data_IF_874399875928
#
_entry.id   IF_874399875928
#
_cell.length_a   1.000
_cell.length_b   1.000
_cell.length_c   1.000
_cell.angle_alpha   90.00
_cell.angle_beta   90.00
_cell.angle_gamma   90.00
#
_symmetry.space_group_name_H-M   'P 1'
#
loop_
_entity.id
_entity.type
_entity.pdbx_description
1 polymer ?
#
# COMPACT_ATOMS: atom_id res chain seq x y z
N UNK A 1 -25.67 -47.98 -26.03
CA UNK A 1 -25.38 -48.03 -24.57
C UNK A 1 -24.77 -46.74 -24.25
N UNK A 2 -25.17 -46.02 -23.65
CA UNK A 2 -24.78 -44.71 -23.32
C UNK A 2 -24.98 -44.25 -21.50
N UNK A 3 -24.06 -44.39 -20.62
CA UNK A 3 -24.51 -44.46 -18.77
C UNK A 3 -23.89 -43.42 -18.84
N UNK A 4 -25.52 -42.84 -17.92
CA UNK A 4 -25.43 -41.82 -17.22
C UNK A 4 -24.59 -42.26 -15.94
N UNK A 5 -23.86 -40.83 -15.73
CA UNK A 5 -22.50 -40.72 -14.38
C UNK A 5 -24.02 -40.37 -13.12
N UNK A 6 -24.25 -41.44 -12.48
CA UNK A 6 -24.89 -40.55 -10.81
C UNK A 6 -24.07 -39.53 -10.15
N UNK A 7 -24.85 -38.38 -10.00
CA UNK A 7 -24.37 -37.58 -9.14
C UNK A 7 -23.81 -38.15 -7.43
N UNK A 8 -23.07 -37.65 -6.97
CA UNK A 8 -21.70 -37.82 -5.68
C UNK A 8 -23.18 -37.29 -4.37
N UNK A 9 -24.12 -37.45 -4.01
CA UNK A 9 -24.80 -37.32 -2.42
C UNK A 9 -23.49 -36.39 -1.55
N UNK A 10 -23.90 -35.05 -1.53
CA UNK A 10 -23.19 -34.22 -0.52
C UNK A 10 -23.59 -34.55 0.95
N UNK A 11 -22.49 -34.37 2.06
CA UNK A 11 -23.56 -35.56 3.18
C UNK A 11 -23.33 -33.67 3.43
N UNK A 12 -24.09 -33.18 4.05
CA UNK A 12 -24.50 -32.07 5.02
C UNK A 12 -23.87 -32.60 6.17
N UNK A 13 -22.66 -32.06 6.74
CA UNK A 13 -22.14 -31.79 8.45
C UNK A 13 -23.24 -30.77 9.19
N UNK A 14 -23.86 -31.01 9.89
CA UNK A 14 -24.41 -30.00 10.50
C UNK A 14 -23.53 -29.88 11.36
N UNK A 15 -22.76 -28.26 12.05
CA UNK A 15 -22.39 -27.68 12.92
C UNK A 15 -23.40 -27.17 13.83
N UNK A 16 -23.50 -27.82 15.08
CA UNK A 16 -24.32 -26.81 16.27
C UNK A 16 -23.51 -25.72 16.57
N UNK A 17 -24.21 -24.32 16.64
CA UNK A 17 -23.68 -23.15 16.87
C UNK A 17 -23.60 -22.20 15.38
N UNK A 18 -24.69 -22.64 14.06
CA UNK A 18 -25.03 -21.53 13.38
C UNK A 18 -25.67 -20.37 14.08
N UNK A 19 -25.07 -19.27 14.17
CA UNK A 19 -25.59 -17.96 13.82
C UNK A 19 -26.61 -17.94 13.18
N UNK A 20 -27.89 -17.12 13.44
CA UNK A 20 -29.25 -16.95 13.03
C UNK A 20 -28.80 -16.19 11.47
N UNK A 21 -29.13 -16.42 10.77
CA UNK A 21 -29.24 -15.66 9.52
C UNK A 21 -30.78 -14.99 9.49
N UNK A 22 -30.42 -13.79 9.12
CA UNK A 22 -31.78 -12.83 8.77
C UNK A 22 -32.49 -13.58 7.32
N UNK A 23 -33.99 -13.14 7.34
CA UNK A 23 -34.44 -13.73 6.11
C UNK A 23 -34.57 -13.03 4.90
N UNK A 24 -33.65 -12.06 5.07
CA UNK A 24 -34.10 -10.76 3.51
C UNK A 24 -32.79 -11.49 2.53
N UNK A 25 -33.47 -12.04 1.72
CA UNK A 25 -33.03 -12.68 0.56
C UNK A 25 -32.24 -11.61 -0.49
N UNK A 26 -31.80 -10.53 -0.18
CA UNK A 26 -31.52 -9.59 -0.54
C UNK A 26 -29.83 -8.97 0.12
N UNK A 27 -29.84 -9.52 0.96
CA UNK A 27 -28.51 -9.30 1.99
C UNK A 27 -27.73 -10.38 1.47
N UNK A 28 -26.33 -9.42 0.72
CA UNK A 28 -25.66 -10.14 0.38
C UNK A 28 -24.18 -10.21 1.94
N UNK A 29 -25.06 -10.62 2.69
CA UNK A 29 -24.04 -11.05 3.96
C UNK A 29 -22.81 -11.57 3.48
N UNK A 30 -21.38 -11.46 3.54
CA UNK A 30 -20.41 -12.06 3.38
C UNK A 30 -19.73 -12.21 4.89
N UNK A 31 -20.23 -13.68 5.13
CA UNK A 31 -20.28 -14.28 6.38
C UNK A 31 -18.83 -14.45 5.95
N UNK A 32 -17.89 -13.69 6.77
CA UNK A 32 -16.47 -14.60 7.26
C UNK A 32 -16.80 -15.44 8.03
N UNK A 33 -16.14 -16.23 7.65
CA UNK A 33 -16.47 -17.60 8.65
C UNK A 33 -15.09 -17.58 9.72
N UNK A 34 -14.67 -16.88 10.82
CA UNK A 34 -13.65 -16.80 11.73
C UNK A 34 -13.91 -18.14 12.45
N UNK A 35 -13.23 -18.98 12.03
CA UNK A 35 -13.06 -20.50 12.62
C UNK A 35 -12.27 -20.67 14.42
N UNK A 36 -12.92 -19.52 15.01
CA UNK A 36 -12.30 -19.00 16.43
C UNK A 36 -12.55 -20.87 17.04
N UNK A 37 -11.98 -21.36 18.11
CA UNK A 37 -12.30 -22.21 18.83
C UNK A 37 -11.96 -22.15 20.48
N UNK A 38 -12.59 -22.85 21.46
CA UNK A 38 -11.87 -23.02 22.84
C UNK A 38 -12.70 -22.00 23.56
N UNK A 39 -12.38 -21.73 24.71
CA UNK A 39 -12.70 -21.14 25.45
C UNK A 39 -11.52 -19.81 26.01
N UNK A 40 -12.19 -18.72 25.39
CA UNK A 40 -10.89 -17.28 25.70
C UNK A 40 -11.73 -16.90 26.58
N UNK A 41 -10.54 -16.20 27.78
CA UNK A 41 -10.64 -14.99 28.74
C UNK A 41 -10.76 -13.82 28.00
N UNK A 42 -10.00 -13.51 26.70
CA UNK A 42 -9.60 -12.34 26.24
C UNK A 42 -8.74 -12.44 24.88
N UNK A 43 -8.27 -11.81 23.70
CA UNK A 43 -9.33 -10.93 23.36
C UNK A 43 -10.90 -11.73 22.60
N UNK A 44 -11.96 -10.93 22.25
CA UNK A 44 -13.34 -11.40 21.95
C UNK A 44 -12.75 -11.92 20.29
N UNK A 45 -13.89 -12.57 19.94
CA UNK A 45 -13.17 -12.69 18.62
C UNK A 45 -14.24 -11.57 17.33
N UNK A 46 -12.98 -11.03 16.69
CA UNK A 46 -13.05 -9.78 15.94
C UNK A 46 -12.71 -8.40 16.59
N UNK A 47 -12.14 -8.05 17.67
CA UNK A 47 -11.97 -7.36 18.55
C UNK A 47 -10.78 -6.50 17.71
N UNK A 48 -10.61 -5.46 17.63
CA UNK A 48 -10.02 -4.34 16.75
C UNK A 48 -9.29 -3.59 17.79
N UNK A 49 -7.71 -3.76 17.13
CA UNK A 49 -6.78 -3.07 17.74
C UNK A 49 -5.79 -2.25 16.97
N UNK A 50 -5.35 -1.23 17.18
CA UNK A 50 -4.42 -0.16 16.77
C UNK A 50 -3.37 0.19 16.78
N UNK A 51 -2.35 0.37 15.74
CA UNK A 51 -1.01 0.77 15.61
C UNK A 51 -1.37 2.31 15.78
N UNK A 52 -1.11 2.98 16.74
CA UNK A 52 -0.90 4.48 17.17
C UNK A 52 -0.56 5.42 16.13
N UNK A 53 -0.33 6.44 16.34
CA UNK A 53 -0.23 7.73 15.35
C UNK A 53 1.18 7.69 15.60
N UNK A 54 1.69 7.61 16.15
CA UNK A 54 3.55 7.35 16.82
C UNK A 54 4.03 6.15 15.63
N UNK A 55 3.43 5.07 15.43
CA UNK A 55 3.82 3.86 14.68
C UNK A 55 4.40 2.79 15.65
N UNK A 56 3.25 2.92 17.12
CA UNK A 56 3.70 1.76 17.83
C UNK A 56 2.60 0.50 18.34
N UNK A 57 3.11 -0.30 17.55
CA UNK A 57 2.07 -1.94 18.07
C UNK A 57 1.17 -1.75 18.94
N UNK A 58 0.05 -2.35 18.97
CA UNK A 58 -1.07 -2.02 20.25
C UNK A 58 -0.43 -3.50 21.25
N UNK A 59 -1.06 -3.11 22.85
CA UNK A 59 -1.09 -4.10 23.40
C UNK A 59 -2.24 -4.86 23.68
N UNK A 60 -1.76 -6.54 22.86
CA UNK A 60 -2.70 -7.64 23.01
C UNK A 60 -2.30 -8.28 23.71
N UNK A 61 -3.53 -8.64 24.88
CA UNK A 61 -2.83 -9.82 25.73
C UNK A 61 -4.21 -11.07 25.50
N UNK A 62 -4.09 -12.31 24.72
CA UNK A 62 -4.67 -13.21 24.85
C UNK A 62 -4.55 -14.42 25.55
N UNK A 63 -5.70 -14.72 25.92
CA UNK A 63 -5.82 -15.43 27.26
C UNK A 63 -6.77 -16.48 27.31
N UNK A 64 -6.63 -17.62 27.24
CA UNK A 64 -7.25 -19.08 27.04
C UNK A 64 -7.74 -20.24 28.10
N UNK A 65 -8.57 -20.41 28.48
CA UNK A 65 -9.10 -21.39 29.88
C UNK A 65 -8.82 -22.91 29.07
N UNK A 66 -7.69 -23.22 30.34
CA UNK A 66 -7.89 -25.10 29.89
C UNK A 66 -7.50 -25.53 31.08
N UNK A 67 -8.07 -27.02 31.62
CA UNK A 67 -7.79 -27.95 32.37
C UNK A 67 -6.25 -28.74 32.23
N UNK A 68 -5.70 -28.54 30.77
CA UNK A 68 -5.09 -29.32 30.97
C UNK A 68 -3.46 -28.63 31.29
N UNK A 69 -2.78 -29.49 31.59
CA UNK A 69 -1.29 -29.12 32.36
C UNK A 69 0.00 -28.54 30.86
N UNK A 70 0.68 -27.81 31.30
CA UNK A 70 1.90 -26.81 30.66
C UNK A 70 2.62 -28.32 30.06
N UNK A 71 3.41 -27.98 28.74
CA UNK A 71 3.42 -26.84 28.27
C UNK A 71 2.29 -26.61 27.10
N UNK A 72 2.29 -25.62 26.61
CA UNK A 72 0.98 -24.85 25.81
C UNK A 72 1.66 -24.58 24.31
N UNK A 73 1.29 -25.24 23.55
CA UNK A 73 1.94 -24.79 22.36
C UNK A 73 1.43 -23.43 21.56
N UNK A 74 2.21 -22.26 21.34
CA UNK A 74 1.18 -21.32 20.91
C UNK A 74 1.66 -21.20 19.03
N UNK A 75 0.96 -20.77 18.56
CA UNK A 75 1.30 -20.47 17.08
C UNK A 75 0.55 -19.17 17.10
N UNK A 76 0.90 -18.53 15.58
CA UNK A 76 0.46 -17.22 15.51
C UNK A 76 0.53 -17.31 13.88
N UNK A 77 -0.81 -16.41 13.19
CA UNK A 77 -0.48 -16.04 11.51
C UNK A 77 -1.16 -14.98 11.45
N UNK A 78 -0.32 -14.16 11.00
CA UNK A 78 -1.26 -12.77 10.74
C UNK A 78 -1.36 -12.17 8.90
N UNK A 79 -1.93 -11.92 8.32
CA UNK A 79 -2.66 -11.31 7.41
C UNK A 79 -3.39 -10.73 6.85
N UNK A 80 -3.10 -9.93 5.59
CA UNK A 80 -3.67 -8.97 4.96
C UNK A 80 -3.70 -9.22 3.47
N UNK A 81 -4.73 -8.96 3.16
CA UNK A 81 -4.43 -9.07 1.59
C UNK A 81 -5.02 -7.64 0.64
N UNK A 82 -3.95 -7.01 0.87
CA UNK A 82 -3.97 -5.49 0.20
C UNK A 82 -4.33 -5.04 -1.12
N UNK A 83 -5.72 -4.41 -1.23
CA UNK A 83 -6.95 -3.70 -1.97
C UNK A 83 -6.72 -2.78 -2.86
N UNK A 84 -6.87 -2.12 -3.79
CA UNK A 84 -6.64 -0.82 -4.31
C UNK A 84 -7.61 -0.40 -3.82
N UNK A 85 -6.85 1.23 -2.75
CA UNK A 85 -7.53 1.98 -1.98
C UNK A 85 -7.58 3.09 -3.01
N UNK A 86 -8.79 3.95 -3.52
CA UNK A 86 -8.40 5.18 -4.12
C UNK A 86 -8.46 6.17 -2.86
N UNK A 87 -7.80 7.47 -3.22
CA UNK A 87 -7.72 8.05 -2.43
C UNK A 87 -8.91 9.30 -2.28
N UNK A 88 -10.16 8.95 -2.84
CA UNK A 88 -11.05 9.45 -2.79
C UNK A 88 -12.10 9.28 -1.83
N UNK A 89 -11.53 8.29 -0.74
CA UNK A 89 -12.44 7.21 0.45
C UNK A 89 -13.19 7.14 0.23
N UNK A 90 -13.61 6.34 -1.40
CA UNK A 90 -14.33 5.27 -1.45
C UNK A 90 -14.86 4.06 -0.44
N UNK A 91 -16.26 3.64 0.10
CA UNK A 91 -16.18 2.81 0.65
C UNK A 91 -15.46 1.75 0.87
N UNK A 92 -15.78 1.25 -0.49
CA UNK A 92 -15.27 -0.11 -1.26
C UNK A 92 -13.72 -0.07 -1.63
N UNK A 93 -13.13 -0.99 -1.15
CA UNK A 93 -11.51 -0.92 -2.37
C UNK A 93 -11.92 -2.11 -3.27
N UNK A 94 -10.86 -1.84 -3.97
CA UNK A 94 -10.88 -2.28 -5.44
C UNK A 94 -10.01 -3.63 -5.85
N UNK A 95 -9.65 -4.08 -6.89
CA UNK A 95 -8.92 -5.41 -7.01
C UNK A 95 -8.28 -5.77 -5.49
N UNK A 96 -7.97 -6.97 -5.55
CA UNK A 96 -6.59 -7.69 -4.79
C UNK A 96 -5.57 -7.34 -5.65
N UNK A 97 -4.12 -6.83 -4.90
CA UNK A 97 -3.22 -6.79 -5.57
C UNK A 97 -1.75 -7.58 -5.02
N UNK A 98 -1.97 -7.66 -3.73
CA UNK A 98 -1.28 -8.24 -3.39
C UNK A 98 -1.36 -9.23 -1.68
N UNK A 99 -0.81 -10.18 -1.42
CA UNK A 99 -1.15 -10.87 0.03
C UNK A 99 0.10 -10.36 0.59
N UNK A 100 -0.04 -10.25 1.70
CA UNK A 100 1.32 -10.30 2.70
C UNK A 100 0.82 -11.14 4.25
N UNK A 101 1.70 -12.24 4.28
CA UNK A 101 1.70 -12.68 5.84
C UNK A 101 2.61 -13.15 6.26
N UNK A 102 2.67 -13.45 7.86
CA UNK A 102 4.07 -13.64 8.84
C UNK A 102 3.18 -14.39 9.88
N UNK A 103 4.04 -15.21 10.21
CA UNK A 103 4.09 -16.34 11.51
C UNK A 103 4.86 -16.59 12.36
N UNK A 104 4.52 -17.08 13.42
CA UNK A 104 5.40 -17.57 14.59
C UNK A 104 5.04 -18.48 14.99
N UNK A 105 5.79 -19.15 16.10
CA UNK A 105 5.43 -20.18 17.25
C UNK A 105 6.62 -20.31 18.09
N UNK A 106 5.96 -20.74 19.67
CA UNK A 106 6.74 -20.51 20.61
C UNK A 106 6.02 -21.57 21.49
N UNK A 107 6.27 -21.96 22.99
CA UNK A 107 6.16 -22.83 23.60
C UNK A 107 5.88 -21.99 25.13
N UNK A 108 5.29 -22.45 26.05
CA UNK A 108 5.26 -21.46 27.10
C UNK A 108 4.13 -22.22 28.08
N UNK A 109 4.58 -21.86 29.65
CA UNK A 109 3.87 -22.39 30.65
C UNK A 109 2.31 -21.84 31.20
N UNK A 110 2.52 -20.84 30.41
CA UNK A 110 1.58 -19.95 30.74
C UNK A 110 0.28 -19.63 29.67
N UNK A 111 -0.69 -19.52 30.52
CA UNK A 111 -2.38 -19.44 29.63
C UNK A 111 -2.59 -18.19 29.19
N UNK A 112 -1.68 -17.07 29.16
CA UNK A 112 -1.48 -15.96 28.88
C UNK A 112 -0.22 -15.61 27.76
N UNK A 113 -0.28 -14.64 26.90
CA UNK A 113 0.44 -14.17 26.37
C UNK A 113 0.50 -13.01 25.75
N UNK A 114 1.19 -12.00 25.88
CA UNK A 114 1.13 -10.84 24.90
C UNK A 114 1.82 -10.52 23.92
N UNK A 115 0.92 -10.24 22.74
CA UNK A 115 1.33 -10.27 21.08
C UNK A 115 2.55 -8.94 21.05
N UNK A 116 3.63 -9.85 20.59
CA UNK A 116 4.71 -8.97 20.04
C UNK A 116 5.09 -9.01 18.94
N UNK A 117 4.70 -10.34 17.83
CA UNK A 117 5.07 -10.25 16.71
C UNK A 117 6.65 -10.68 16.19
N UNK A 118 7.67 -11.14 17.02
CA UNK A 118 8.70 -11.00 17.00
C UNK A 118 9.27 -9.08 16.79
N UNK A 119 8.60 -8.65 17.41
CA UNK A 119 8.60 -6.94 17.69
C UNK A 119 8.43 -6.21 16.24
N UNK A 120 7.79 -6.69 15.20
CA UNK A 120 7.45 -6.06 14.62
C UNK A 120 6.13 -5.55 14.31
N UNK A 121 5.88 -4.11 13.71
CA UNK A 121 4.60 -3.61 12.83
C UNK A 121 4.12 -4.28 12.43
N UNK A 122 3.26 -5.00 12.45
CA UNK A 122 2.43 -5.26 11.57
C UNK A 122 0.70 -5.08 11.72
N UNK A 123 -0.09 -5.10 10.97
CA UNK A 123 -1.48 -5.31 11.17
C UNK A 123 -2.26 -6.03 9.96
N UNK A 124 -3.69 -6.03 10.05
CA UNK A 124 -4.37 -7.21 9.29
C UNK A 124 -4.52 -7.76 10.07
N UNK A 125 -5.16 -9.26 9.62
CA UNK A 125 -5.91 -9.79 10.83
C UNK A 125 -5.09 -11.23 11.29
N UNK A 126 -5.20 -10.82 12.52
CA UNK A 126 -3.58 -11.85 13.27
C UNK A 126 -5.29 -13.01 14.08
N UNK A 127 -4.95 -14.59 13.71
CA UNK A 127 -5.26 -15.61 14.44
C UNK A 127 -3.94 -16.32 15.37
N UNK A 128 -4.59 -16.66 16.54
CA UNK A 128 -3.55 -17.22 17.24
C UNK A 128 -3.88 -18.63 17.68
N UNK A 129 -3.52 -19.61 17.78
CA UNK A 129 -4.03 -20.96 17.67
C UNK A 129 -2.72 -21.81 18.83
N UNK A 130 -3.66 -22.15 19.64
CA UNK A 130 -2.93 -22.85 20.80
C UNK A 130 -3.28 -24.55 21.00
N UNK A 131 -2.33 -24.90 21.14
CA UNK A 131 -2.46 -26.34 21.85
C UNK A 131 -2.34 -26.93 22.98
N UNK A 132 -3.07 -27.12 23.78
CA UNK A 132 -3.14 -27.79 25.19
C UNK A 132 -3.28 -29.06 25.40
N UNK A 133 -2.57 -29.98 25.83
CA UNK A 133 -2.72 -31.23 25.94
C UNK A 133 -3.06 -31.88 24.27
N UNK A 134 -4.58 -32.27 24.32
CA UNK A 134 -5.33 -32.62 22.88
C UNK A 134 -6.64 -31.80 22.98
N UNK A 135 -6.63 -30.39 23.27
CA UNK A 135 -7.81 -28.96 23.00
C UNK A 135 -6.96 -28.06 22.16
N UNK A 136 -7.47 -28.23 20.85
CA UNK A 136 -7.13 -27.06 20.40
C UNK A 136 -8.49 -25.67 20.54
N UNK A 137 -7.00 -24.56 20.80
CA UNK A 137 -7.92 -23.41 20.68
C UNK A 137 -7.29 -22.33 19.50
N UNK A 138 -8.75 -21.55 19.47
CA UNK A 138 -7.84 -20.60 18.01
C UNK A 138 -9.12 -19.06 18.30
N UNK A 139 -7.89 -17.78 18.52
CA UNK A 139 -8.96 -16.34 18.33
C UNK A 139 -8.23 -15.67 17.23
N UNK A 140 -9.07 -14.99 16.65
CA UNK A 140 -8.98 -14.41 16.18
C UNK A 140 -9.19 -12.48 15.67
N UNK A 141 -8.32 -11.69 15.82
CA UNK A 141 -8.60 -10.33 16.27
C UNK A 141 -8.05 -9.37 14.82
N UNK A 142 -8.42 -8.12 14.78
CA UNK A 142 -7.89 -7.41 13.53
C UNK A 142 -7.14 -6.10 13.95
N UNK A 143 -5.92 -5.77 13.52
CA UNK A 143 -5.28 -4.62 13.36
C UNK A 143 -5.37 -3.80 12.58
N UNK A 144 -5.85 -2.41 13.10
CA UNK A 144 -5.30 -1.40 12.27
C UNK A 144 -4.68 -0.65 12.19
N UNK A 145 -4.29 1.06 11.66
CA UNK A 145 -3.70 2.08 11.91
C UNK A 145 -4.62 3.01 11.57
N UNK A 146 -3.18 4.37 12.65
CA UNK A 146 -3.63 5.40 12.52
C UNK A 146 -2.76 6.22 12.20
N UNK A 147 -3.10 7.39 11.75
CA UNK A 147 -2.04 8.08 10.29
C UNK A 147 -1.82 9.18 11.75
N UNK A 148 -0.53 9.55 11.41
CA UNK A 148 0.12 10.65 12.35
C UNK A 148 -0.39 11.91 11.64
N UNK A 149 -0.16 13.06 12.56
CA UNK A 149 -0.16 14.31 11.97
C UNK A 149 0.36 14.56 11.21
N UNK A 150 0.41 15.78 10.16
CA UNK A 150 1.49 16.35 9.19
C UNK A 150 2.88 16.62 10.06
N UNK A 151 2.29 17.27 11.20
CA UNK A 151 3.42 17.91 12.19
C UNK A 151 4.44 17.15 12.42
N UNK A 152 3.94 16.17 12.97
CA UNK A 152 4.74 15.00 13.53
C UNK A 152 5.60 13.99 11.97
N UNK A 153 4.81 13.68 10.91
CA UNK A 153 5.60 13.55 10.23
C UNK A 153 6.96 14.32 9.72
N UNK A 154 6.66 15.60 9.55
CA UNK A 154 7.80 16.40 8.87
C UNK A 154 8.49 16.67 10.06
N UNK A 155 8.03 16.50 11.72
CA UNK A 155 9.07 16.40 12.62
C UNK A 155 10.01 15.38 12.66
N UNK A 156 9.44 13.93 12.21
CA UNK A 156 10.15 12.81 12.20
C UNK A 156 11.07 12.83 10.75
N UNK A 157 11.17 13.34 9.88
CA UNK A 157 12.24 13.38 8.33
C UNK A 157 13.14 14.74 8.70
N UNK A 158 12.63 16.13 9.36
CA UNK A 158 13.95 16.85 9.76
C UNK A 158 15.02 16.49 10.18
N UNK A 159 15.48 15.36 11.01
CA UNK A 159 16.75 15.08 11.06
C UNK A 159 17.05 14.23 10.20
N UNK A 160 16.95 13.45 9.28
CA UNK A 160 17.48 13.06 8.07
C UNK A 160 17.65 13.38 7.15
N UNK A 161 18.92 13.55 7.09
CA UNK A 161 19.64 14.32 6.03
C UNK A 161 19.38 13.73 4.69
N UNK A 162 19.34 14.96 3.30
CA UNK A 162 19.09 14.69 2.32
C UNK A 162 17.72 14.69 2.08
N UNK A 163 16.90 15.15 2.39
CA UNK A 163 15.01 14.88 2.25
C UNK A 163 14.52 16.55 1.96
N UNK A 164 15.13 17.17 1.62
CA UNK A 164 14.66 18.48 0.86
C UNK A 164 13.74 18.29 0.02
N UNK A 165 12.74 18.94 0.22
CA UNK A 165 11.84 18.92 -0.82
C UNK A 165 10.77 17.60 -1.15
N UNK A 166 10.64 16.49 0.28
CA UNK A 166 10.13 14.98 -0.31
C UNK A 166 9.33 14.99 0.87
N UNK A 167 8.84 16.48 1.43
CA UNK A 167 7.42 16.64 2.18
C UNK A 167 6.68 17.04 1.00
N UNK A 168 6.59 17.31 -0.17
CA UNK A 168 6.39 17.94 -1.21
C UNK A 168 5.98 16.26 -2.14
N UNK A 169 6.54 15.49 -1.87
CA UNK A 169 6.26 13.96 -2.16
C UNK A 169 5.08 13.55 -1.71
N UNK A 170 5.54 13.41 -0.09
CA UNK A 170 4.60 13.31 0.77
C UNK A 170 3.16 13.69 0.24
N UNK A 171 3.23 14.82 0.21
CA UNK A 171 1.72 15.64 0.15
C UNK A 171 1.28 15.28 -1.32
N UNK A 172 1.67 15.35 -2.39
CA UNK A 172 1.69 14.21 -3.64
C UNK A 172 1.24 13.26 -3.66
N UNK A 173 1.95 12.38 -3.31
CA UNK A 173 1.36 10.71 -3.11
C UNK A 173 -0.01 10.41 -1.97
N UNK A 174 0.21 10.83 -0.77
CA UNK A 174 -1.18 10.63 -0.54
C UNK A 174 -1.92 11.74 1.08
N UNK A 175 -1.06 13.10 0.67
CA UNK A 175 -1.52 13.81 1.26
C UNK A 175 -1.01 13.44 2.69
N UNK A 176 -0.14 12.98 3.18
CA UNK A 176 0.61 12.51 4.67
C UNK A 176 -0.41 11.47 5.04
N UNK A 177 -1.18 10.19 4.40
CA UNK A 177 -1.35 9.35 4.84
C UNK A 177 -1.17 8.50 4.59
N UNK A 178 -0.60 7.13 5.46
CA UNK A 178 -0.35 6.17 5.87
C UNK A 178 -2.04 5.22 5.33
N UNK A 179 -2.22 5.55 5.96
CA UNK A 179 -3.98 4.52 6.34
C UNK A 179 -5.10 5.76 5.70
N UNK A 180 -6.03 4.70 5.41
CA UNK A 180 -7.20 5.09 4.92
C UNK A 180 -8.13 5.32 6.21
N UNK A 181 -9.03 6.59 6.08
CA UNK A 181 -9.55 6.82 7.28
C UNK A 181 -10.80 6.20 7.19
N UNK A 182 -11.40 5.59 6.23
CA UNK A 182 -12.73 4.86 5.99
C UNK A 182 -12.94 3.81 6.58
N UNK A 183 -11.84 2.39 6.70
CA UNK A 183 -11.60 1.19 6.85
C UNK A 183 -9.88 1.21 7.77
N UNK A 184 -9.18 2.21 8.05
CA UNK A 184 -7.68 2.27 8.79
C UNK A 184 -6.95 1.39 8.35
N UNK A 185 -6.80 0.79 7.29
CA UNK A 185 -5.81 0.06 6.52
C UNK A 185 -4.88 1.01 5.39
N UNK A 186 -3.60 0.34 5.20
CA UNK A 186 -2.85 0.97 4.61
C UNK A 186 -3.47 2.10 3.00
N UNK A 187 -2.86 2.82 2.85
CA UNK A 187 -3.51 3.58 1.41
C UNK A 187 -2.68 2.26 0.35
N UNK A 188 -3.49 1.99 -0.51
CA UNK A 188 -2.61 1.15 -1.87
C UNK A 188 -3.06 1.81 -3.81
N UNK A 189 -2.45 2.14 -4.09
CA UNK A 189 -2.26 2.09 -5.47
C UNK A 189 -2.65 1.29 -6.38
N UNK A 190 -3.40 1.48 -7.87
CA UNK A 190 -3.36 0.17 -8.70
C UNK A 190 -2.27 -0.40 -8.83
N UNK A 191 -1.23 0.20 -9.22
CA UNK A 191 -0.11 -0.02 -9.87
C UNK A 191 1.24 -0.92 -8.59
N UNK A 192 -0.08 -1.25 -7.50
CA UNK A 192 1.04 -1.23 -6.28
C UNK A 192 1.71 -0.51 -5.43
N UNK A 193 1.87 1.32 -5.64
CA UNK A 193 2.21 2.03 -4.70
C UNK A 193 1.37 1.57 -2.91
N UNK A 194 2.27 1.32 -2.13
CA UNK A 194 1.95 1.43 -0.81
C UNK A 194 2.15 2.78 0.50
N UNK A 195 0.98 2.91 1.34
CA UNK A 195 1.62 3.74 2.02
C UNK A 195 1.77 5.29 1.99
N UNK A 196 2.52 6.27 3.01
CA UNK A 196 2.35 7.11 2.70
C UNK A 196 3.34 7.75 1.58
N UNK A 197 4.40 6.75 1.08
CA UNK A 197 5.35 7.28 0.03
C UNK A 197 5.17 6.66 -1.12
N UNK A 198 3.61 5.72 -1.07
CA UNK A 198 3.34 5.08 -2.46
C UNK A 198 4.64 4.35 -2.95
N UNK A 199 5.28 3.72 -1.57
CA UNK A 199 6.32 2.66 -2.45
C UNK A 199 5.67 1.29 -3.80
N UNK A 200 6.44 1.68 -4.57
CA UNK A 200 6.12 0.69 -5.47
C UNK A 200 7.23 -0.25 -5.87
N UNK A 201 8.38 0.15 -6.33
CA UNK A 201 9.57 -0.57 -6.72
C UNK A 201 11.17 0.41 -6.21
N UNK A 202 11.59 -0.58 -5.50
CA UNK A 202 11.35 -2.00 -5.08
C UNK A 202 10.23 -2.39 -4.08
N UNK A 203 9.84 -3.20 -3.97
CA UNK A 203 8.62 -3.30 -3.38
C UNK A 203 8.90 -3.36 -2.14
N UNK A 204 7.57 -3.10 -1.20
CA UNK A 204 8.11 -2.90 0.14
C UNK A 204 7.99 -4.61 0.92
N UNK A 205 8.16 -3.87 2.46
CA UNK A 205 7.91 -5.32 3.13
C UNK A 205 6.64 -5.10 4.05
N UNK A 206 6.17 -6.21 4.63
CA UNK A 206 5.05 -6.02 5.72
C UNK A 206 4.86 -5.08 6.02
N UNK A 207 5.99 -5.08 6.77
CA UNK A 207 6.29 -3.67 7.98
C UNK A 207 6.19 -2.41 7.41
N UNK A 208 6.87 -2.14 6.48
CA UNK A 208 7.28 -1.01 5.71
C UNK A 208 5.60 -0.29 5.19
N UNK A 209 4.35 -1.23 4.84
CA UNK A 209 3.27 -1.03 5.17
C UNK A 209 2.74 -0.59 6.03
N UNK A 210 2.70 -1.16 6.89
CA UNK A 210 1.77 -0.86 8.52
C UNK A 210 2.50 0.34 9.14
N UNK A 211 3.83 0.36 8.97
CA UNK A 211 4.52 1.06 9.87
C UNK A 211 5.00 2.58 8.65
N UNK A 212 4.03 4.16 9.30
CA UNK A 212 4.42 5.14 8.86
C UNK A 212 6.12 5.66 8.52
N UNK A 213 6.41 5.10 9.86
CA UNK A 213 8.27 5.46 9.64
C UNK A 213 8.94 4.74 9.07
N UNK A 214 8.45 3.19 9.07
CA UNK A 214 9.59 2.54 7.72
C UNK A 214 8.62 2.59 6.46
N UNK A 215 7.80 3.03 6.30
CA UNK A 215 7.30 3.18 5.16
C UNK A 215 8.45 5.00 4.65
N UNK A 216 8.20 5.95 5.66
CA UNK A 216 8.93 7.22 5.12
C UNK A 216 10.17 6.61 5.30
N UNK A 217 11.17 5.87 5.83
CA UNK A 217 12.61 5.29 5.84
C UNK A 217 12.77 5.04 4.69
N UNK A 218 12.32 3.92 4.37
CA UNK A 218 12.30 3.54 2.65
C UNK A 218 11.79 4.39 1.59
N UNK A 219 11.47 4.91 1.73
CA UNK A 219 11.01 6.32 0.74
C UNK A 219 12.50 7.03 0.74
N UNK A 220 12.77 7.87 1.70
CA UNK A 220 13.48 8.72 2.06
C UNK A 220 15.11 7.88 1.52
N UNK A 221 15.04 6.51 1.26
CA UNK A 221 16.28 6.00 1.14
C UNK A 221 16.29 5.79 -0.39
N UNK A 222 14.82 5.74 -1.08
CA UNK A 222 14.72 5.65 -2.61
C UNK A 222 15.10 7.09 -3.22
N UNK A 223 14.64 8.23 -2.04
CA UNK A 223 14.70 9.66 -2.58
C UNK A 223 16.39 10.26 -2.91
N UNK A 224 16.81 9.69 -1.91
CA UNK A 224 18.25 9.77 -1.72
C UNK A 224 19.14 9.10 -2.98
N UNK A 225 18.48 7.95 -3.09
CA UNK A 225 19.17 7.14 -4.70
C UNK A 225 18.48 8.16 -6.10
N UNK A 226 17.51 8.77 -5.93
CA UNK A 226 17.10 9.00 -7.34
C UNK A 226 17.90 10.56 -7.34
N UNK A 227 18.08 11.43 -6.79
CA UNK A 227 19.01 12.53 -6.20
C UNK A 227 20.30 12.15 -6.67
N UNK A 228 21.10 10.79 -6.53
CA UNK A 228 22.44 10.57 -6.71
C UNK A 228 22.15 10.56 -8.00
N UNK A 229 21.34 9.79 -8.35
CA UNK A 229 21.24 9.25 -9.93
C UNK A 229 20.89 10.63 -10.72
N UNK A 230 19.88 11.94 -10.54
CA UNK A 230 19.87 13.08 -11.14
C UNK A 230 21.48 13.85 -10.99
N UNK A 231 22.38 13.96 -10.13
CA UNK A 231 23.73 14.32 -9.47
C UNK A 231 24.20 13.76 -10.91
N UNK A 232 24.36 12.43 -10.89
CA UNK A 232 25.11 11.52 -11.88
C UNK A 232 24.98 11.88 -13.80
N UNK A 233 23.63 11.86 -13.79
CA UNK A 233 23.03 12.46 -14.79
C UNK A 233 23.51 14.25 -15.58
N UNK A 234 23.73 15.14 -14.43
CA UNK A 234 24.54 15.47 -15.01
C UNK A 234 26.31 15.84 -15.00
N UNK A 235 26.48 14.86 -14.25
CA UNK A 235 27.96 14.11 -14.21
C UNK A 235 29.07 15.39 -15.63
N UNK A 236 29.60 15.95 -15.37
CA UNK A 236 30.44 16.88 -16.11
C UNK A 236 30.02 18.32 -16.59
N UNK A 237 28.69 18.79 -16.34
CA UNK A 237 27.77 19.82 -16.71
C UNK A 237 27.80 20.63 -15.55
N UNK A 238 27.53 22.14 -15.31
CA UNK A 238 27.21 22.79 -14.16
C UNK A 238 25.60 22.81 -14.51
N UNK A 239 25.25 22.98 -13.52
CA UNK A 239 23.76 22.66 -13.33
C UNK A 239 22.73 23.63 -12.02
N UNK A 240 21.69 23.95 -11.90
CA UNK A 240 21.12 25.04 -11.10
C UNK A 240 21.12 23.58 -9.66
N UNK A 241 20.77 23.86 -8.21
CA UNK A 241 20.01 23.28 -7.42
C UNK A 241 18.37 23.03 -8.08
N UNK A 242 17.67 24.47 -8.68
CA UNK A 242 16.54 24.26 -9.25
C UNK A 242 16.81 22.84 -10.51
N UNK A 243 17.74 22.74 -11.20
CA UNK A 243 17.52 21.93 -11.71
C UNK A 243 17.86 20.25 -11.30
N UNK A 244 18.32 20.02 -10.15
CA UNK A 244 19.09 19.13 -9.38
C UNK A 244 17.00 18.60 -8.62
N UNK A 245 16.64 19.73 -8.28
CA UNK A 245 15.68 18.97 -7.64
C UNK A 245 14.62 18.67 -8.75
N UNK A 246 14.24 19.32 -10.13
CA UNK A 246 12.99 18.83 -11.23
C UNK A 246 13.52 17.37 -11.69
N UNK A 247 14.61 17.41 -11.45
CA UNK A 247 15.48 16.47 -12.22
C UNK A 247 15.14 14.65 -11.30
N UNK A 248 15.22 15.40 -9.88
CA UNK A 248 15.35 14.06 -8.36
C UNK A 248 13.38 13.75 -8.15
N UNK A 249 12.82 14.96 -8.40
CA UNK A 249 11.22 14.52 -8.31
C UNK A 249 10.79 13.72 -9.61
N UNK A 250 11.33 14.29 -11.08
CA UNK A 250 10.72 13.18 -12.51
C UNK A 250 11.57 11.43 -11.88
N UNK A 251 12.87 11.54 -11.64
CA UNK A 251 13.24 10.37 -11.28
C UNK A 251 12.64 9.33 -9.89
N UNK A 252 11.76 10.30 -9.24
CA UNK A 252 10.79 9.80 -8.13
C UNK A 252 9.67 9.28 -8.62
N UNK A 253 8.91 9.59 -9.51
CA UNK A 253 7.61 9.57 -10.50
C UNK A 253 8.31 8.24 -11.61
N UNK A 254 8.71 8.83 -12.12
CA UNK A 254 9.36 8.17 -13.66
C UNK A 254 9.95 8.83 -14.33
N UNK A 255 11.12 8.24 -14.81
CA UNK A 255 12.04 9.33 -16.47
C UNK A 255 12.76 10.40 -15.92
N UNK A 256 12.90 11.31 -16.96
CA UNK A 256 14.14 12.22 -17.13
C UNK A 256 13.17 13.46 -17.17
N UNK A 257 13.76 14.67 -16.31
CA UNK A 257 13.21 16.49 -16.43
C UNK A 257 14.14 16.80 -17.68
N UNK A 258 15.18 16.45 -17.86
CA UNK A 258 16.02 16.85 -18.38
C UNK A 258 17.15 15.92 -19.58
N UNK A 259 17.36 16.56 -21.01
CA UNK A 259 18.07 16.07 -21.89
C UNK A 259 19.26 17.02 -21.56
N UNK A 260 20.28 15.92 -21.29
CA UNK A 260 21.46 16.19 -21.26
C UNK A 260 22.69 16.30 -22.10
N UNK A 261 23.16 16.93 -23.22
CA UNK A 261 24.38 17.05 -24.39
C UNK A 261 25.48 17.33 -23.73
N UNK A 262 26.15 16.45 -23.71
CA UNK A 262 27.91 16.58 -23.10
C UNK A 262 28.69 17.09 -23.90
N UNK A 263 28.61 17.20 -25.21
CA UNK A 263 29.26 17.53 -26.32
C UNK A 263 29.24 19.17 -26.46
N UNK A 264 27.62 19.43 -26.86
CA UNK A 264 27.48 20.94 -26.74
C UNK A 264 27.28 21.55 -25.59
N UNK A 265 27.63 20.49 -23.80
CA UNK A 265 27.38 21.90 -23.06
C UNK A 265 26.23 21.89 -22.21
N UNK A 266 25.27 21.59 -23.10
CA UNK A 266 23.55 21.63 -22.87
C UNK A 266 22.88 20.86 -21.70
N UNK A 267 21.63 21.81 -20.82
CA UNK A 267 21.10 20.78 -20.51
C UNK A 267 19.51 21.44 -20.66
N UNK A 268 18.65 20.93 -21.09
CA UNK A 268 17.54 20.91 -22.14
C UNK A 268 16.00 20.08 -21.34
N UNK A 269 15.38 20.89 -20.70
CA UNK A 269 13.61 19.94 -20.70
C UNK A 269 13.69 19.43 -21.59
N UNK A 270 12.91 18.22 -21.51
CA UNK A 270 12.70 17.10 -22.79
C UNK A 270 11.14 17.70 -22.72
N UNK A 271 11.03 17.51 -24.39
CA UNK A 271 10.04 17.77 -25.24
C UNK A 271 8.90 17.51 -25.09
N UNK A 272 7.91 17.86 -23.62
CA UNK A 272 6.70 17.25 -23.46
C UNK A 272 5.91 18.66 -23.11
N UNK A 273 4.64 18.05 -23.52
CA UNK A 273 3.31 18.92 -23.41
C UNK A 273 2.67 18.28 -22.36
N UNK A 274 2.13 18.88 -21.14
CA UNK A 274 1.60 18.41 -19.93
C UNK A 274 0.20 18.68 -19.66
N UNK A 275 -0.81 17.47 -19.43
CA UNK A 275 -2.25 17.64 -19.15
C UNK A 275 -2.58 18.19 -17.79
N UNK A 276 -2.83 19.89 -18.00
CA UNK A 276 -2.36 20.78 -16.71
C UNK A 276 -4.05 20.00 -15.75
N UNK A 277 -4.87 19.61 -16.48
CA UNK A 277 -5.76 19.01 -15.65
C UNK A 277 -5.63 17.62 -15.39
N UNK A 278 -4.61 17.01 -15.31
CA UNK A 278 -4.07 15.82 -15.01
C UNK A 278 -2.60 15.50 -14.35
N UNK A 279 -2.41 15.06 -12.93
CA UNK A 279 -1.49 15.38 -12.04
C UNK A 279 0.19 14.93 -12.62
N UNK A 280 -0.06 13.93 -13.84
CA UNK A 280 1.20 13.19 -14.44
C UNK A 280 0.74 12.85 -15.67
N UNK A 281 0.09 13.28 -16.48
CA UNK A 281 0.01 12.71 -17.80
C UNK A 281 -0.03 14.03 -19.01
N UNK A 282 0.87 13.44 -20.09
CA UNK A 282 1.65 14.28 -20.85
C UNK A 282 1.72 13.98 -22.61
N UNK A 283 2.37 14.20 -23.29
CA UNK A 283 2.34 14.24 -24.69
C UNK A 283 3.97 14.50 -24.83
N UNK A 284 4.60 13.36 -25.29
CA UNK A 284 6.03 13.43 -26.15
C UNK A 284 5.68 14.36 -27.74
N UNK A 285 6.23 15.42 -27.66
CA UNK A 285 5.84 16.57 -28.62
C UNK A 285 6.94 16.17 -29.99
N UNK A 286 8.07 15.13 -29.66
CA UNK A 286 9.13 14.70 -30.74
C UNK A 286 7.98 13.38 -31.28
N UNK A 287 7.03 13.28 -30.84
CA UNK A 287 6.14 12.18 -31.67
C UNK A 287 5.42 13.56 -32.51
N UNK A 288 5.36 12.75 -34.01
CA UNK A 288 4.90 13.44 -35.42
C UNK A 288 3.37 13.53 -34.97
N UNK A 289 2.41 12.82 -34.60
CA UNK A 289 0.97 12.85 -34.22
C UNK A 289 0.76 13.63 -33.14
N UNK A 290 1.70 14.05 -32.59
CA UNK A 290 1.46 15.10 -31.10
C UNK A 290 2.21 16.62 -31.75
N UNK A 291 3.17 16.49 -32.63
CA UNK A 291 3.71 17.92 -32.94
C UNK A 291 3.12 18.88 -33.45
N UNK A 292 2.84 20.20 -33.32
CA UNK A 292 2.33 21.28 -33.26
C UNK A 292 0.76 20.78 -32.69
N UNK A 293 0.10 20.27 -31.99
CA UNK A 293 -0.78 20.53 -31.71
C UNK A 293 -0.99 20.85 -30.57
N UNK A 294 -2.02 21.76 -29.62
CA UNK A 294 -2.46 22.25 -28.62
C UNK A 294 -2.85 21.33 -27.58
N UNK A 295 -3.03 21.17 -25.88
CA UNK A 295 -3.36 20.88 -25.34
C UNK A 295 -4.88 20.50 -25.21
N UNK A 296 -5.72 21.31 -25.33
CA UNK A 296 -6.92 21.00 -25.94
C UNK A 296 -7.39 20.19 -27.24
N UNK A 297 -6.74 20.18 -27.79
CA UNK A 297 -6.48 18.77 -29.19
C UNK A 297 -6.22 17.68 -28.53
N UNK A 298 -5.25 17.74 -27.85
CA UNK A 298 -4.62 16.41 -27.45
C UNK A 298 -5.49 15.38 -26.07
N UNK A 299 -5.87 16.28 -25.41
CA UNK A 299 -6.59 16.34 -24.16
C UNK A 299 -7.92 15.47 -24.66
N UNK A 300 -8.78 16.34 -25.28
CA UNK A 300 -10.02 15.79 -26.39
C UNK A 300 -9.71 14.87 -26.80
N UNK A 301 -8.20 14.12 -27.92
CA UNK A 301 -8.44 12.69 -28.46
C UNK A 301 -8.13 11.52 -27.21
N UNK A 302 -7.46 11.83 -25.96
CA UNK A 302 -6.86 10.79 -25.27
C UNK A 302 -7.65 10.72 -23.87
N UNK A 303 -8.61 11.78 -23.65
CA UNK A 303 -9.26 12.02 -21.87
C UNK A 303 -9.22 10.56 -21.93
N UNK A 304 -10.57 10.12 -22.63
CA UNK A 304 -11.15 9.09 -22.13
C UNK A 304 -10.70 7.55 -22.37
N UNK A 305 -9.46 7.76 -22.50
CA UNK A 305 -8.62 6.25 -22.99
C UNK A 305 -7.45 6.44 -21.09
N UNK A 306 -7.50 7.32 -20.33
CA UNK A 306 -6.53 7.49 -19.17
C UNK A 306 -7.21 6.34 -18.89
N UNK A 307 -8.46 5.90 -18.23
CA UNK A 307 -9.09 5.36 -17.32
C UNK A 307 -8.34 3.68 -17.52
N UNK A 308 -7.91 3.58 -18.64
CA UNK A 308 -7.27 2.24 -18.88
C UNK A 308 -5.98 2.13 -18.99
N UNK A 309 -5.46 2.74 -18.31
CA UNK A 309 -4.13 3.28 -17.75
C UNK A 309 -3.00 3.04 -18.68
N UNK A 310 -1.50 1.97 -18.88
CA UNK A 310 -0.89 1.60 -20.32
C UNK A 310 -1.79 0.60 -20.82
N UNK A 311 -3.08 0.45 -20.49
CA UNK A 311 -4.06 -0.49 -21.61
C UNK A 311 -4.52 0.65 -22.92
N UNK A 312 -4.62 1.71 -22.04
CA UNK A 312 -4.99 3.11 -23.39
C UNK A 312 -4.11 3.86 -24.16
N UNK A 313 -2.65 3.64 -23.44
CA UNK A 313 -1.29 4.01 -24.34
C UNK A 313 -1.62 3.45 -25.84
N UNK A 314 -1.78 3.98 -26.93
CA UNK A 314 -1.41 3.21 -28.05
C UNK A 314 -1.03 4.14 -29.30
N UNK A 315 -1.00 3.65 -30.48
CA UNK A 315 -0.36 4.32 -31.53
C UNK A 315 -0.86 5.41 -31.49
N UNK A 316 -2.89 5.51 -31.38
CA UNK A 316 -3.56 6.60 -31.62
C UNK A 316 -3.98 7.70 -31.03
N UNK A 317 -3.19 7.06 -29.55
CA UNK A 317 -3.67 7.08 -28.31
C UNK A 317 -2.23 7.64 -27.72
N UNK A 318 -1.32 8.20 -27.95
CA UNK A 318 0.54 8.68 -27.98
C UNK A 318 0.19 8.89 -26.42
N UNK A 319 -0.32 9.26 -25.19
CA UNK A 319 -0.48 9.60 -24.09
C UNK A 319 0.53 9.17 -23.57
N UNK A 320 1.19 9.59 -22.32
CA UNK A 320 2.14 9.01 -21.38
C UNK A 320 2.37 8.98 -19.82
N UNK A 321 2.04 8.37 -18.95
CA UNK A 321 2.64 8.64 -17.61
C UNK A 321 4.16 9.57 -18.18
N UNK A 322 4.39 10.48 -17.02
CA UNK A 322 5.33 11.64 -17.11
C UNK A 322 5.57 12.22 -15.47
N UNK A 323 7.09 12.11 -16.01
CA UNK A 323 7.81 12.82 -14.66
C UNK A 323 7.86 13.91 -14.31
N UNK A 324 8.07 14.55 -15.99
CA UNK A 324 7.77 16.30 -16.26
C UNK A 324 6.58 16.55 -16.09
N UNK A 325 5.62 16.08 -15.88
CA UNK A 325 4.44 16.45 -15.66
C UNK A 325 3.67 16.62 -14.47
N UNK A 326 4.49 15.33 -13.62
CA UNK A 326 4.42 15.52 -12.25
C UNK A 326 5.03 16.39 -11.40
N UNK A 327 5.97 16.84 -12.29
CA UNK A 327 6.89 18.29 -11.32
C UNK A 327 6.39 19.42 -11.91
N UNK A 328 5.99 19.74 -13.20
CA UNK A 328 5.39 20.70 -13.08
C UNK A 328 3.69 20.89 -12.44
N UNK A 329 3.54 19.63 -12.46
CA UNK A 329 2.01 20.10 -11.45
C UNK A 329 2.35 20.80 -10.04
N UNK A 330 3.50 19.79 -9.42
CA UNK A 330 4.10 20.11 -8.13
C UNK A 330 4.36 21.55 -7.80
N UNK A 331 5.15 22.05 -8.79
CA UNK A 331 5.36 23.21 -8.93
C UNK A 331 5.04 24.24 -9.62
N UNK A 332 3.72 24.30 -10.07
CA UNK A 332 2.43 25.13 -10.66
C UNK A 332 2.93 26.01 -11.83
N UNK A 333 3.37 25.30 -12.74
CA UNK A 333 4.01 25.79 -14.10
C UNK A 333 2.90 25.49 -15.02
#
# INVERSE_FOLDING_TARGET
>A
MTATKKKRKTVKRHVRHASTTGTDQNSLVKAVIQNDAGEWVRPATGDKFYIDETAKFPSITFEFKSDDPPPYQWKWTIVWDAQVSPLNEKRNRGKKVRSFSETGSFTSNDKVWDAKLNDKILGGKLSVEVKAGTTDFRRTVIILGKNPSKDDVLAFLKPIPKTVGFDLVLDQESHFKNFRNSDEEPVVAGDKGFGMTQMTHPAPTYEQVWSWKENIKAGVALWQQKQNDAIKHFEGLPYTEEQLRRETFSRWNGGSYYKVDKAAGTIERNDVLCDTQAGNIGWDMTNPSNAGKSEAELRARDKDEYPKMKGGQTKDHPWKYSGICYVDHIFGN
#
